data_IF_249307772342
#
_entry.id   IF_249307772342
#
_cell.length_a   1.000
_cell.length_b   1.000
_cell.length_c   1.000
_cell.angle_alpha   90.00
_cell.angle_beta   90.00
_cell.angle_gamma   90.00
#
_symmetry.space_group_name_H-M   'P 1'
#
loop_
_entity.id
_entity.type
_entity.pdbx_description
1 polymer ?
#
# COMPACT_ATOMS: atom_id res chain seq x y z
N UNK A 1 16.04 29.97 39.00
CA UNK A 1 16.13 28.88 38.77
C UNK A 1 14.80 28.35 38.40
N UNK A 2 15.01 27.90 36.63
CA UNK A 2 13.79 28.18 35.99
C UNK A 2 14.18 26.53 35.31
N UNK A 3 13.90 25.57 35.63
CA UNK A 3 14.05 24.54 35.38
C UNK A 3 12.58 24.26 34.68
N UNK A 4 12.82 24.52 33.55
CA UNK A 4 11.78 24.29 32.47
C UNK A 4 11.93 22.60 32.36
N UNK A 5 10.93 21.87 33.13
CA UNK A 5 10.81 20.28 32.80
C UNK A 5 10.16 20.34 31.39
N UNK A 6 10.40 20.34 30.55
CA UNK A 6 10.69 20.13 29.01
C UNK A 6 9.00 18.53 29.22
N UNK A 7 8.04 18.85 28.78
CA UNK A 7 7.37 18.14 28.94
C UNK A 7 7.36 16.98 27.45
N UNK A 8 7.82 15.93 28.32
CA UNK A 8 8.27 14.71 27.17
C UNK A 8 7.26 14.05 26.62
N UNK A 9 6.53 14.20 25.36
CA UNK A 9 5.50 13.69 24.76
C UNK A 9 5.74 12.39 24.30
N UNK A 10 5.44 11.17 25.22
CA UNK A 10 5.63 9.82 24.61
C UNK A 10 4.60 9.70 23.69
N UNK A 11 4.73 9.57 22.37
CA UNK A 11 3.81 9.38 21.13
C UNK A 11 4.33 6.98 20.90
N UNK A 12 2.70 7.32 21.35
CA UNK A 12 2.63 5.45 21.35
C UNK A 12 2.49 5.08 20.00
N UNK A 13 2.73 4.21 19.07
CA UNK A 13 3.06 4.16 17.53
C UNK A 13 1.93 3.28 17.72
N UNK A 14 1.18 3.03 16.73
CA UNK A 14 0.63 1.86 16.28
C UNK A 14 0.83 1.77 14.70
N UNK A 15 1.07 -0.08 14.97
CA UNK A 15 1.64 -0.86 13.89
C UNK A 15 0.27 -0.27 12.50
N UNK A 16 0.41 -0.41 11.36
CA UNK A 16 -0.54 0.18 10.23
C UNK A 16 -1.34 -1.12 10.29
N UNK A 17 -2.22 -1.53 10.24
CA UNK A 17 -3.09 -2.30 10.10
C UNK A 17 -4.46 -2.62 8.96
N UNK A 18 -4.71 -3.91 8.22
CA UNK A 18 -5.33 -3.30 6.97
C UNK A 18 -6.51 -2.97 7.27
N UNK A 19 -7.42 -1.62 6.97
CA UNK A 19 -9.24 -1.40 7.47
C UNK A 19 -9.68 -3.30 7.24
N UNK A 20 -10.80 -3.17 8.19
CA UNK A 20 -11.42 -4.60 8.34
C UNK A 20 -12.61 -4.19 7.14
N UNK A 21 -13.05 -5.07 6.03
CA UNK A 21 -13.90 -4.63 4.72
C UNK A 21 -13.47 -4.45 3.19
N UNK A 22 -11.87 -4.05 3.35
CA UNK A 22 -11.49 -4.25 2.27
C UNK A 22 -11.38 -4.88 1.30
N UNK A 23 -11.35 -4.78 -0.30
CA UNK A 23 -11.46 -5.58 -1.50
C UNK A 23 -9.94 -6.34 -1.68
N UNK A 24 -10.08 -7.92 -1.39
CA UNK A 24 -8.68 -8.64 -1.97
C UNK A 24 -8.11 -9.20 -2.64
N UNK A 25 -9.82 -9.33 -3.64
CA UNK A 25 -9.70 -10.10 -4.65
C UNK A 25 -10.06 -9.34 -5.55
N UNK A 26 -9.60 -8.81 -6.86
CA UNK A 26 -9.96 -7.95 -8.15
C UNK A 26 -10.07 -8.98 -9.22
N UNK A 27 -11.56 -9.23 -9.85
CA UNK A 27 -11.89 -9.90 -11.12
C UNK A 27 -11.67 -8.54 -12.66
N UNK A 28 -10.04 -8.96 -13.02
CA UNK A 28 -9.65 -8.29 -14.03
C UNK A 28 -9.85 -8.95 -15.38
N UNK A 29 -10.02 -8.29 -16.42
CA UNK A 29 -10.14 -8.73 -17.86
C UNK A 29 -8.91 -8.46 -18.10
N UNK A 30 -8.56 -9.18 -19.08
CA UNK A 30 -6.78 -8.67 -20.16
C UNK A 30 -7.18 -7.80 -20.72
N UNK A 31 -6.19 -6.69 -20.19
CA UNK A 31 -5.66 -5.47 -21.05
C UNK A 31 -6.72 -4.49 -20.20
N UNK A 32 -7.53 -4.66 -18.72
CA UNK A 32 -8.38 -3.59 -18.32
C UNK A 32 -7.43 -3.32 -17.00
N UNK A 33 -7.97 -1.74 -17.02
CA UNK A 33 -6.62 -1.33 -15.79
C UNK A 33 -7.73 -1.49 -14.15
N UNK A 34 -7.25 -2.71 -13.34
CA UNK A 34 -7.72 -2.47 -12.14
C UNK A 34 -7.21 -1.64 -11.36
N UNK A 35 -7.63 -1.00 -10.42
CA UNK A 35 -7.50 0.02 -9.42
C UNK A 35 -7.37 -0.80 -7.96
N UNK A 36 -6.43 -0.73 -7.45
CA UNK A 36 -6.89 -1.67 -6.15
C UNK A 36 -6.50 -0.99 -5.04
N UNK A 37 -7.20 -0.54 -4.18
CA UNK A 37 -7.28 0.07 -2.53
C UNK A 37 -6.86 -0.63 -1.65
N UNK A 38 -5.89 -0.08 -1.00
CA UNK A 38 -5.76 -0.37 0.06
C UNK A 38 -5.88 0.57 1.30
N UNK A 39 -6.25 0.50 2.05
CA UNK A 39 -6.62 1.49 3.42
C UNK A 39 -6.04 0.73 4.63
N UNK A 40 -5.16 1.45 5.53
CA UNK A 40 -4.78 1.56 6.67
C UNK A 40 -5.16 2.27 7.65
N UNK A 41 -4.76 1.24 9.10
CA UNK A 41 -5.54 1.95 10.05
C UNK A 41 -3.69 2.60 11.19
N UNK A 42 -3.50 3.74 10.87
CA UNK A 42 -2.21 4.16 11.23
C UNK A 42 -1.77 5.07 12.33
N UNK A 43 -1.01 5.07 13.31
CA UNK A 43 -0.66 6.14 14.83
C UNK A 43 0.54 6.09 14.44
N UNK A 44 1.01 7.20 14.27
CA UNK A 44 1.20 8.38 13.56
C UNK A 44 0.48 7.69 11.91
N UNK A 45 -0.24 8.97 11.30
CA UNK A 45 -0.91 8.46 9.67
C UNK A 45 0.43 8.67 8.92
N UNK A 46 1.28 9.28 8.86
CA UNK A 46 2.67 9.40 8.23
C UNK A 46 3.34 7.34 7.68
N UNK A 47 2.71 6.94 6.79
CA UNK A 47 3.25 5.50 6.38
C UNK A 47 3.52 5.82 4.92
N UNK A 48 4.22 4.45 4.61
CA UNK A 48 4.79 4.09 3.51
C UNK A 48 4.02 3.17 2.62
N UNK A 49 3.70 3.04 1.73
CA UNK A 49 3.36 1.45 0.63
C UNK A 49 4.28 1.59 -0.15
N UNK A 50 4.34 0.29 -0.22
CA UNK A 50 5.15 -0.46 -1.13
C UNK A 50 4.10 -1.23 -2.20
N UNK A 51 4.32 -1.59 -3.02
CA UNK A 51 3.20 -2.73 -4.15
C UNK A 51 4.35 -3.41 -4.47
N UNK A 52 3.75 -4.81 -4.43
CA UNK A 52 4.47 -5.75 -4.87
C UNK A 52 2.77 -6.70 -5.40
N UNK A 53 3.04 -7.57 -6.99
CA UNK A 53 2.14 -7.97 -7.50
C UNK A 53 3.09 -9.65 -7.35
N UNK A 54 1.89 -10.84 -7.39
CA UNK A 54 2.68 -11.72 -7.50
C UNK A 54 1.42 -12.82 -8.10
N UNK A 55 2.56 -13.00 -9.25
CA UNK A 55 2.01 -13.78 -10.26
C UNK A 55 2.03 -14.94 -10.15
N UNK A 56 1.30 -15.91 -9.78
CA UNK A 56 1.53 -17.77 -10.23
C UNK A 56 2.62 -17.99 -10.92
N UNK A 57 3.22 -17.42 -11.86
CA UNK A 57 4.82 -17.97 -13.29
C UNK A 57 5.74 -16.88 -12.41
N UNK A 58 6.16 -16.34 -11.93
CA UNK A 58 7.04 -15.70 -11.45
C UNK A 58 7.31 -14.69 -10.81
N UNK A 59 8.33 -14.76 -10.03
CA UNK A 59 9.07 -13.94 -8.42
C UNK A 59 7.89 -12.74 -8.18
N UNK A 60 7.65 -12.30 -7.05
CA UNK A 60 7.05 -10.89 -6.65
C UNK A 60 7.76 -9.86 -7.76
N UNK A 61 7.24 -9.55 -8.33
CA UNK A 61 7.22 -8.06 -9.10
C UNK A 61 6.81 -6.73 -8.56
N UNK A 62 7.72 -5.86 -8.15
CA UNK A 62 7.74 -4.75 -7.87
C UNK A 62 6.34 -4.00 -8.48
N UNK A 63 5.33 -2.85 -8.03
CA UNK A 63 4.83 -1.95 -8.91
C UNK A 63 5.67 -0.99 -9.36
N UNK A 64 5.89 -0.15 -9.91
CA UNK A 64 6.27 1.11 -9.70
C UNK A 64 5.55 2.23 -8.91
N UNK A 65 6.28 3.16 -8.62
CA UNK A 65 5.39 3.91 -7.80
C UNK A 65 5.38 5.26 -8.18
N UNK A 66 4.96 5.39 -9.97
CA UNK A 66 4.07 5.80 -10.89
C UNK A 66 2.81 5.53 -11.52
N UNK A 67 3.00 3.97 -10.66
CA UNK A 67 1.12 3.65 -10.85
C UNK A 67 0.52 3.20 -9.65
N UNK A 68 1.14 4.29 -8.46
CA UNK A 68 0.44 4.05 -7.39
C UNK A 68 0.37 5.53 -6.80
N UNK A 69 -0.97 5.59 -6.53
CA UNK A 69 -1.20 6.76 -5.36
C UNK A 69 -0.83 6.62 -4.27
N UNK A 70 -0.56 7.27 -3.23
CA UNK A 70 -0.47 7.48 -2.12
C UNK A 70 -0.81 8.63 -1.19
N UNK A 71 -1.81 8.39 -0.42
CA UNK A 71 -2.17 9.49 0.32
C UNK A 71 -2.52 9.00 2.15
N UNK A 72 -1.50 9.66 3.16
CA UNK A 72 -1.32 9.48 4.24
C UNK A 72 -1.64 7.86 4.33
N UNK A 73 -3.03 7.46 5.03
CA UNK A 73 -3.19 5.67 5.12
C UNK A 73 -4.03 5.09 4.04
N UNK A 74 -4.26 5.95 3.13
CA UNK A 74 -4.76 5.05 1.63
C UNK A 74 -3.49 5.41 0.77
N UNK A 75 -3.62 4.17 -0.01
CA UNK A 75 -3.01 3.33 -1.43
C UNK A 75 -3.69 2.78 -2.61
N UNK A 76 -3.84 3.48 -3.56
CA UNK A 76 -4.39 3.47 -4.76
C UNK A 76 -3.23 2.54 -5.86
N UNK A 77 -3.10 1.67 -6.18
CA UNK A 77 -2.24 0.79 -7.10
C UNK A 77 -3.10 0.60 -8.55
N UNK A 78 -2.44 1.25 -9.76
CA UNK A 78 -3.16 1.06 -10.47
C UNK A 78 -2.55 -0.40 -11.38
N UNK A 79 -3.20 -1.54 -12.11
CA UNK A 79 -2.54 -2.60 -12.26
C UNK A 79 -3.27 -3.29 -13.24
N UNK A 80 -2.81 -3.59 -14.57
CA UNK A 80 -2.88 -3.63 -15.93
C UNK A 80 -2.25 -5.08 -16.32
N UNK A 81 -3.40 -6.36 -16.27
CA UNK A 81 -2.85 -7.55 -16.24
C UNK A 81 -2.69 -7.77 -18.21
N UNK A 82 -1.69 -7.35 -18.15
CA UNK A 82 -1.26 -7.62 -19.87
C UNK A 82 -1.08 -9.49 -20.04
N UNK A 83 -2.09 -10.31 -20.19
CA UNK A 83 -1.84 -11.47 -21.03
C UNK A 83 -0.11 -11.85 -20.89
N UNK A 84 -0.30 -12.78 -20.16
CA UNK A 84 1.46 -13.84 -20.32
C UNK A 84 2.52 -12.74 -20.99
N UNK A 85 3.79 -12.33 -20.25
CA UNK A 85 4.63 -12.22 -20.52
C UNK A 85 5.35 -13.70 -20.32
N UNK A 86 5.08 -13.92 -22.03
CA UNK A 86 4.96 -15.65 -22.95
C UNK A 86 6.70 -15.44 -22.68
N UNK A 87 6.94 -16.45 -21.81
CA UNK A 87 9.01 -16.77 -21.91
C UNK A 87 9.09 -16.45 -23.34
N UNK A 88 10.47 -16.20 -23.55
CA UNK A 88 11.03 -16.47 -24.61
C UNK A 88 12.24 -17.36 -24.47
#
# INVERSE_FOLDING_TARGET
MDGKIGAIRKIFNVAPVCRPGLVTTYNVGRNELAKIVCELEANPSNVTFTWKYNTSVSESLDIPASEVLSDQTKSVAHFKPVTEKVRK
#
